data_IF_539777198414
#
_entry.id   IF_539777198414
#
_cell.length_a   1.000
_cell.length_b   1.000
_cell.length_c   1.000
_cell.angle_alpha   90.00
_cell.angle_beta   90.00
_cell.angle_gamma   90.00
#
_symmetry.space_group_name_H-M   'P 1'
#
loop_
_entity.id
_entity.type
_entity.pdbx_description
1 polymer ?
#
# COMPACT_ATOMS: atom_id res chain seq x y z
N UNK A 1 23.99 -29.04 -17.60
CA UNK A 1 23.36 -28.82 -16.87
C UNK A 1 24.41 -28.14 -16.21
N UNK A 2 24.54 -27.46 -15.37
CA UNK A 2 25.76 -27.13 -14.75
C UNK A 2 25.76 -26.71 -12.88
N UNK A 3 25.83 -27.73 -12.22
CA UNK A 3 25.54 -27.59 -10.54
C UNK A 3 26.48 -26.35 -10.01
N UNK A 4 26.19 -25.42 -10.07
CA UNK A 4 27.36 -24.42 -9.57
C UNK A 4 26.86 -24.40 -7.64
N UNK A 5 27.94 -23.78 -7.05
CA UNK A 5 28.09 -23.56 -5.67
C UNK A 5 27.72 -22.04 -6.03
N UNK A 6 26.96 -21.71 -5.02
CA UNK A 6 27.09 -19.80 -4.84
C UNK A 6 26.53 -20.16 -3.24
N UNK A 7 27.01 -18.36 -3.09
CA UNK A 7 26.93 -17.95 -1.32
C UNK A 7 26.25 -17.29 -2.03
N UNK A 8 24.61 -17.40 -0.19
CA UNK A 8 24.05 -16.54 -0.22
C UNK A 8 23.87 -16.01 0.91
N UNK A 9 22.88 -14.81 1.03
CA UNK A 9 22.62 -13.96 2.43
C UNK A 9 21.45 -13.93 2.56
N UNK A 10 21.42 -14.19 3.54
CA UNK A 10 19.45 -14.38 4.17
C UNK A 10 19.01 -12.48 4.37
N UNK A 11 17.85 -12.13 4.14
CA UNK A 11 17.49 -10.78 4.13
C UNK A 11 16.95 -10.71 5.58
N UNK A 12 17.82 -9.54 6.11
CA UNK A 12 17.95 -8.87 7.32
C UNK A 12 16.29 -8.09 7.82
N UNK A 13 15.97 -7.65 7.27
CA UNK A 13 15.02 -6.30 7.60
C UNK A 13 13.84 -6.98 8.54
N UNK A 14 13.91 -6.05 9.58
CA UNK A 14 12.45 -5.56 10.84
C UNK A 14 11.29 -5.07 10.45
N UNK A 15 11.69 -4.17 9.05
CA UNK A 15 10.30 -3.77 8.43
C UNK A 15 10.14 -3.16 7.05
N UNK A 16 9.22 -2.89 6.65
CA UNK A 16 9.18 -2.77 5.54
C UNK A 16 9.90 -1.33 4.82
N UNK A 17 9.83 -0.22 5.98
CA UNK A 17 10.41 1.05 5.76
C UNK A 17 12.01 1.06 5.58
N UNK A 18 12.37 0.52 6.47
CA UNK A 18 14.08 0.14 6.47
C UNK A 18 14.53 -0.59 5.01
N UNK A 19 13.95 -1.23 4.63
CA UNK A 19 14.34 -1.63 2.82
C UNK A 19 14.18 -0.75 2.19
N UNK A 20 13.62 0.98 2.02
CA UNK A 20 13.31 1.58 1.64
C UNK A 20 14.37 2.41 1.43
N UNK A 21 15.12 2.86 2.57
CA UNK A 21 16.20 3.32 2.76
C UNK A 21 17.66 3.40 2.67
N UNK A 22 17.67 1.77 2.24
CA UNK A 22 18.89 1.47 2.46
C UNK A 22 18.64 -0.35 1.70
N UNK A 23 18.31 -0.40 0.27
CA UNK A 23 17.80 -1.96 -0.05
C UNK A 23 19.07 -2.42 -0.25
N UNK A 24 19.80 -2.59 0.19
CA UNK A 24 21.23 -3.11 -0.20
C UNK A 24 22.24 -3.25 0.84
N UNK A 25 22.37 -2.26 1.24
CA UNK A 25 23.91 -2.71 2.23
C UNK A 25 23.04 -2.87 3.82
N UNK A 26 21.49 -2.86 3.98
CA UNK A 26 21.46 -3.55 5.29
C UNK A 26 20.85 -4.95 4.93
N UNK A 27 20.84 -5.52 3.28
CA UNK A 27 20.05 -7.15 3.46
C UNK A 27 21.56 -7.90 2.94
N UNK A 28 22.95 -7.24 3.44
CA UNK A 28 23.91 -8.26 3.07
C UNK A 28 24.69 -7.57 4.38
N UNK A 29 24.37 -7.46 5.42
CA UNK A 29 25.04 -7.85 6.71
C UNK A 29 24.62 -9.09 7.80
N UNK A 30 25.88 -9.94 7.69
CA UNK A 30 25.48 -11.50 8.42
C UNK A 30 26.43 -12.36 7.57
N UNK A 31 26.26 -13.66 8.27
CA UNK A 31 27.17 -14.62 7.59
C UNK A 31 26.88 -14.84 5.93
N UNK A 32 27.99 -15.31 5.06
CA UNK A 32 27.24 -15.86 4.12
C UNK A 32 26.96 -17.47 4.45
N UNK A 33 26.13 -18.08 3.82
CA UNK A 33 25.89 -19.49 3.65
C UNK A 33 25.97 -20.08 2.29
N UNK A 34 26.56 -21.16 1.77
CA UNK A 34 26.80 -21.77 0.71
C UNK A 34 25.71 -22.59 0.30
N UNK A 35 25.32 -23.11 -0.61
CA UNK A 35 24.36 -23.86 -1.61
C UNK A 35 24.32 -24.18 -2.78
N UNK A 36 24.05 -25.36 -3.08
CA UNK A 36 24.29 -25.82 -5.11
C UNK A 36 22.89 -25.02 -5.53
N UNK A 37 23.24 -24.58 -7.19
CA UNK A 37 21.90 -23.95 -7.38
C UNK A 37 21.89 -25.23 -8.46
N UNK A 38 20.91 -26.73 -8.25
CA UNK A 38 20.91 -27.29 -9.34
C UNK A 38 19.77 -27.67 -10.43
N UNK A 39 20.21 -27.28 -11.39
CA UNK A 39 18.85 -27.01 -12.65
C UNK A 39 18.87 -25.60 -12.82
N UNK A 40 19.42 -24.76 -11.86
CA UNK A 40 18.76 -23.22 -11.80
C UNK A 40 20.12 -22.50 -12.69
N UNK A 41 19.91 -21.06 -13.15
CA UNK A 41 20.93 -20.37 -13.96
C UNK A 41 20.43 -19.46 -12.50
N UNK A 42 21.30 -19.26 -12.40
CA UNK A 42 22.14 -17.92 -11.02
C UNK A 42 22.80 -17.16 -10.92
N UNK A 43 22.88 -15.97 -10.89
CA UNK A 43 23.57 -14.96 -11.47
C UNK A 43 23.95 -13.77 -9.56
N UNK A 44 24.56 -13.26 -9.04
CA UNK A 44 24.91 -12.59 -8.11
C UNK A 44 23.96 -11.25 -8.35
N UNK A 45 23.23 -11.08 -7.17
CA UNK A 45 21.94 -9.93 -7.17
C UNK A 45 20.62 -10.90 -7.56
N UNK A 46 20.70 -11.89 -7.65
CA UNK A 46 19.23 -12.64 -7.99
C UNK A 46 18.75 -13.30 -6.52
N UNK A 47 17.14 -12.98 -6.69
CA UNK A 47 16.53 -13.16 -5.31
C UNK A 47 16.54 -14.98 -5.25
N UNK A 48 16.61 -15.87 -4.30
CA UNK A 48 16.15 -16.95 -4.21
C UNK A 48 15.82 -17.38 -3.26
N UNK A 49 15.00 -18.47 -3.20
CA UNK A 49 14.43 -19.11 -2.25
C UNK A 49 15.02 -20.80 -1.41
N UNK A 50 15.66 -20.61 0.09
CA UNK A 50 16.50 -21.81 0.55
C UNK A 50 15.87 -22.43 1.75
N UNK A 51 16.63 -23.74 1.78
CA UNK A 51 16.12 -24.36 2.86
C UNK A 51 16.57 -23.46 4.09
N UNK A 52 16.29 -23.07 5.01
CA UNK A 52 16.33 -22.53 6.21
C UNK A 52 17.82 -23.17 7.14
N UNK A 53 19.01 -22.44 7.20
CA UNK A 53 20.12 -23.25 7.92
C UNK A 53 20.20 -22.34 9.49
N UNK A 54 19.16 -22.40 10.01
CA UNK A 54 19.23 -21.45 11.50
C UNK A 54 19.14 -20.30 11.63
N UNK A 55 18.78 -19.44 10.38
CA UNK A 55 18.35 -18.46 10.61
C UNK A 55 17.50 -17.70 11.14
N UNK A 56 16.36 -18.28 11.23
CA UNK A 56 14.87 -17.71 11.84
C UNK A 56 13.92 -19.42 12.37
N UNK A 57 12.72 -19.17 12.28
CA UNK A 57 11.85 -20.24 12.73
C UNK A 57 11.56 -21.01 11.74
N UNK A 58 11.53 -20.10 10.43
CA UNK A 58 10.92 -20.80 9.16
C UNK A 58 11.22 -21.63 8.51
N UNK A 59 10.80 -22.98 7.53
CA UNK A 59 11.88 -24.00 7.20
C UNK A 59 12.46 -23.59 5.89
N UNK A 60 11.54 -22.48 5.08
CA UNK A 60 12.78 -21.85 4.05
C UNK A 60 12.52 -20.35 4.23
N UNK A 61 13.39 -19.78 3.82
CA UNK A 61 13.97 -18.27 3.71
C UNK A 61 14.32 -17.91 2.29
N UNK A 62 14.00 -16.55 2.20
CA UNK A 62 14.83 -15.51 0.85
C UNK A 62 15.81 -15.18 1.22
N UNK A 63 16.14 -15.36 0.22
CA UNK A 63 18.26 -15.03 0.12
C UNK A 63 18.48 -14.47 -0.79
N UNK A 64 19.69 -13.38 -0.74
CA UNK A 64 20.42 -12.75 -1.95
C UNK A 64 21.53 -13.75 -2.41
N UNK A 65 21.44 -13.77 -3.86
CA UNK A 65 22.88 -14.74 -4.67
C UNK A 65 23.75 -13.47 -4.22
N UNK A 66 25.20 -14.28 -3.66
CA UNK A 66 26.47 -13.51 -3.48
C UNK A 66 27.18 -13.91 -4.18
N UNK A 67 28.84 -13.24 -4.19
CA UNK A 67 29.98 -14.26 -4.66
C UNK A 67 30.17 -15.31 -3.54
N UNK A 68 30.40 -15.92 -4.14
CA UNK A 68 31.38 -17.24 -2.96
C UNK A 68 32.50 -16.83 -2.80
N UNK A 69 32.18 -16.54 -1.30
CA UNK A 69 33.75 -16.00 -0.40
C UNK A 69 34.70 -17.55 -0.73
N UNK A 70 35.99 -17.15 -1.10
CA UNK A 70 36.70 -18.04 -0.79
C UNK A 70 37.38 -19.00 -0.07
N UNK A 71 37.31 -18.03 1.08
CA UNK A 71 37.35 -18.56 2.52
C UNK A 71 36.47 -19.25 2.81
N UNK A 72 34.95 -19.48 2.35
CA UNK A 72 34.32 -20.48 2.74
C UNK A 72 34.45 -21.96 2.29
N UNK A 73 34.70 -23.26 3.21
CA UNK A 73 35.04 -24.43 2.76
C UNK A 73 33.52 -24.77 1.82
N UNK A 74 34.25 -24.62 0.36
CA UNK A 74 32.50 -25.22 -0.33
C UNK A 74 32.32 -26.70 0.07
N UNK A 75 32.76 -27.10 0.71
CA UNK A 75 31.98 -28.66 1.10
C UNK A 75 31.19 -28.20 2.11
N UNK A 76 30.73 -27.29 2.33
CA UNK A 76 29.81 -27.16 3.62
C UNK A 76 28.51 -26.86 2.38
N UNK A 77 28.20 -26.21 1.37
CA UNK A 77 27.32 -26.64 0.17
C UNK A 77 26.85 -27.90 0.06
N UNK A 78 25.57 -28.31 0.78
CA UNK A 78 24.91 -29.31 0.80
C UNK A 78 24.09 -29.75 0.51
N UNK A 79 23.04 -28.30 0.82
CA UNK A 79 21.85 -28.35 0.68
C UNK A 79 21.20 -27.37 -1.18
N UNK A 80 20.18 -27.97 -1.69
CA UNK A 80 19.95 -26.76 -3.24
C UNK A 80 19.38 -25.84 -2.69
N UNK A 81 19.08 -24.70 -3.54
CA UNK A 81 17.99 -24.06 -3.92
C UNK A 81 16.83 -24.70 -4.26
N UNK A 82 15.67 -23.65 -3.67
CA UNK A 82 14.15 -24.62 -4.21
C UNK A 82 13.73 -23.66 -5.46
N UNK A 83 14.15 -22.61 -5.34
CA UNK A 83 13.12 -21.63 -6.35
C UNK A 83 14.25 -20.35 -6.82
N UNK A 84 14.13 -20.02 -7.73
CA UNK A 84 14.48 -18.14 -8.20
C UNK A 84 13.55 -17.58 -8.38
N UNK A 85 13.59 -16.52 -7.60
CA UNK A 85 12.59 -15.27 -8.10
C UNK A 85 12.89 -14.32 -8.36
N UNK A 86 11.97 -14.35 -10.18
CA UNK A 86 12.50 -13.54 -11.36
C UNK A 86 11.96 -12.36 -11.09
N UNK A 87 13.19 -10.94 -11.94
CA UNK A 87 12.55 -9.69 -11.76
C UNK A 87 10.92 -9.59 -12.19
N UNK A 88 10.66 -10.14 -13.15
CA UNK A 88 8.96 -10.10 -13.79
C UNK A 88 8.50 -10.23 -12.65
N UNK A 89 8.42 -11.34 -11.51
CA UNK A 89 7.85 -12.03 -10.88
C UNK A 89 7.82 -10.87 -9.67
N UNK A 90 8.69 -10.22 -9.08
CA UNK A 90 9.14 -8.78 -8.27
C UNK A 90 7.83 -7.72 -9.01
N UNK A 91 8.37 -7.26 -10.24
CA UNK A 91 7.60 -6.38 -10.77
C UNK A 91 6.28 -6.80 -10.88
N UNK A 92 5.35 -7.76 -11.11
CA UNK A 92 4.10 -8.02 -11.02
C UNK A 92 3.42 -7.97 -9.44
N UNK A 93 4.03 -8.24 -8.83
CA UNK A 93 3.84 -8.25 -6.94
C UNK A 93 4.01 -7.00 -6.70
N UNK A 94 4.89 -6.22 -6.96
CA UNK A 94 4.99 -4.85 -6.75
C UNK A 94 3.70 -3.91 -7.47
N UNK A 95 3.69 -4.05 -8.50
CA UNK A 95 2.14 -3.66 -9.61
C UNK A 95 1.08 -3.96 -9.13
N UNK A 96 0.75 -5.37 -7.90
CA UNK A 96 0.04 -5.79 -7.66
C UNK A 96 -0.49 -5.02 -6.38
N UNK A 97 0.54 -5.13 -5.40
CA UNK A 97 0.80 -4.43 -4.05
C UNK A 97 0.44 -2.81 -3.77
N UNK A 98 0.96 -2.21 -5.24
CA UNK A 98 0.14 -0.70 -5.79
C UNK A 98 -1.48 -0.27 -5.77
N UNK A 99 -1.19 -1.19 -6.72
CA UNK A 99 -2.94 -1.52 -6.87
C UNK A 99 -3.88 -1.69 -5.67
N UNK A 100 -3.23 -2.52 -4.82
CA UNK A 100 -3.91 -2.95 -3.30
C UNK A 100 -3.89 -1.62 -2.41
N UNK A 101 -2.95 -1.37 -2.41
CA UNK A 101 -2.46 0.42 -1.50
C UNK A 101 -3.74 1.12 -1.68
N UNK A 102 -3.27 2.04 -3.27
CA UNK A 102 -4.67 2.63 -3.89
C UNK A 102 -5.84 2.62 -3.62
N UNK A 103 -6.17 1.24 -3.58
CA UNK A 103 -7.84 0.91 -3.46
C UNK A 103 -7.96 0.76 -2.24
N UNK A 104 -6.97 0.36 -1.03
CA UNK A 104 -7.22 0.51 0.38
C UNK A 104 -7.61 2.32 0.88
N UNK A 105 -6.42 3.06 -0.02
CA UNK A 105 -6.61 4.44 0.32
C UNK A 105 -8.08 5.19 -0.08
N UNK A 106 -8.39 5.07 -0.92
CA UNK A 106 -9.85 5.23 -1.81
C UNK A 106 -10.66 4.69 -1.14
N UNK A 107 -10.60 3.45 -0.26
CA UNK A 107 -11.61 3.25 0.72
C UNK A 107 -11.56 3.62 2.09
N UNK A 108 -10.44 4.09 3.00
CA UNK A 108 -10.60 4.89 3.55
C UNK A 108 -11.34 6.36 3.58
N UNK A 109 -10.77 6.86 2.43
CA UNK A 109 -11.43 8.16 1.73
C UNK A 109 -13.16 8.18 1.27
N UNK A 110 -13.42 6.99 1.27
CA UNK A 110 -15.25 7.08 1.18
C UNK A 110 -15.68 6.53 2.61
N UNK A 111 -15.28 5.83 3.35
CA UNK A 111 -14.99 5.51 4.18
C UNK A 111 -15.42 6.97 5.11
N UNK A 112 -13.97 7.85 5.18
CA UNK A 112 -14.37 8.86 6.24
C UNK A 112 -15.49 9.82 5.66
N UNK A 113 -15.92 9.99 4.31
CA UNK A 113 -16.81 10.68 3.98
C UNK A 113 -18.21 9.95 4.18
N UNK A 114 -18.57 8.86 4.19
CA UNK A 114 -19.60 8.43 4.43
C UNK A 114 -19.64 8.11 6.54
N UNK A 115 -19.20 8.32 6.93
CA UNK A 115 -19.31 8.62 8.50
C UNK A 115 -19.66 9.70 8.64
N UNK A 116 -19.10 10.59 7.80
CA UNK A 116 -19.23 12.55 7.95
C UNK A 116 -20.85 12.25 7.70
N UNK A 117 -21.71 11.93 6.22
CA UNK A 117 -22.69 11.67 6.27
C UNK A 117 -23.37 11.01 6.74
N UNK A 118 -23.33 10.13 7.31
CA UNK A 118 -24.04 9.40 8.82
C UNK A 118 -24.02 10.34 9.98
N UNK A 119 -22.89 11.33 10.55
CA UNK A 119 -22.97 11.72 11.71
C UNK A 119 -23.86 13.24 11.07
N UNK A 120 -23.84 13.60 10.27
CA UNK A 120 -24.85 14.75 9.46
C UNK A 120 -26.05 14.54 9.09
N UNK A 121 -26.59 13.02 8.69
CA UNK A 121 -28.22 12.91 8.64
C UNK A 121 -28.77 12.30 10.37
N UNK A 122 -27.40 12.02 11.31
CA UNK A 122 -28.31 11.72 12.66
C UNK A 122 -28.52 13.08 12.77
N UNK A 123 -27.40 13.66 13.12
CA UNK A 123 -27.89 15.62 13.50
C UNK A 123 -28.85 16.26 13.32
N UNK A 124 -29.14 16.07 11.57
CA UNK A 124 -30.51 16.58 10.96
C UNK A 124 -31.88 15.71 11.40
N UNK A 125 -31.71 14.51 11.87
CA UNK A 125 -32.41 13.77 12.81
C UNK A 125 -33.36 14.35 14.03
N UNK A 126 -31.83 14.51 14.73
CA UNK A 126 -31.85 15.40 15.85
C UNK A 126 -32.84 16.67 15.82
N UNK A 127 -32.43 17.09 15.18
CA UNK A 127 -33.11 18.90 14.90
C UNK A 127 -34.63 18.76 14.31
N UNK A 128 -34.83 17.91 13.50
CA UNK A 128 -36.33 17.02 12.92
C UNK A 128 -37.11 16.88 14.28
N UNK A 129 -36.35 16.62 15.24
CA UNK A 129 -37.12 15.88 16.57
C UNK A 129 -37.67 17.09 17.29
N UNK A 130 -36.17 18.23 17.51
CA UNK A 130 -36.64 19.17 18.56
C UNK A 130 -37.56 20.45 17.77
N UNK A 131 -37.32 20.65 16.65
CA UNK A 131 -38.18 21.26 15.77
C UNK A 131 -39.67 21.03 15.99
N UNK A 132 -40.25 19.97 16.34
CA UNK A 132 -41.42 19.64 16.44
C UNK A 132 -42.06 19.98 18.07
N UNK A 133 -40.85 20.56 18.85
CA UNK A 133 -41.38 20.95 20.28
C UNK A 133 -40.92 22.37 20.95
N UNK A 134 -39.90 23.24 19.76
CA UNK A 134 -39.50 24.26 20.09
C UNK A 134 -39.51 24.94 18.59
N UNK A 135 -40.17 26.11 18.48
CA UNK A 135 -40.62 26.92 17.17
C UNK A 135 -39.49 27.82 16.90
N UNK A 136 -38.77 28.48 17.40
CA UNK A 136 -37.22 28.87 17.16
C UNK A 136 -36.83 27.88 15.99
N UNK A 137 -36.62 26.50 16.46
CA UNK A 137 -35.44 25.49 16.23
C UNK A 137 -36.41 25.23 14.80
N UNK A 138 -37.96 25.07 14.85
CA UNK A 138 -38.60 25.08 13.83
C UNK A 138 -38.72 26.55 12.10
N UNK A 139 -38.44 27.21 12.77
CA UNK A 139 -38.50 28.56 11.99
C UNK A 139 -36.95 28.59 11.44
N UNK A 140 -35.85 28.35 12.44
CA UNK A 140 -34.55 28.11 11.61
C UNK A 140 -34.25 26.71 10.57
N UNK A 141 -34.91 26.15 10.87
CA UNK A 141 -34.76 24.52 10.11
C UNK A 141 -35.57 25.06 8.53
N UNK A 142 -36.60 25.66 9.03
CA UNK A 142 -36.89 26.17 7.49
C UNK A 142 -36.70 27.03 6.68
N UNK A 143 -35.84 28.03 7.47
CA UNK A 143 -34.87 28.79 6.81
C UNK A 143 -33.43 28.32 6.24
N UNK A 144 -33.36 27.63 6.87
CA UNK A 144 -31.86 26.95 6.49
C UNK A 144 -32.37 25.82 5.22
N UNK A 145 -33.46 25.18 5.04
CA UNK A 145 -34.12 24.34 3.60
C UNK A 145 -34.49 25.33 2.62
N UNK A 146 -34.54 26.54 2.61
CA UNK A 146 -34.65 27.56 1.42
C UNK A 146 -33.88 27.89 1.12
N UNK A 147 -32.49 27.96 1.86
CA UNK A 147 -31.22 28.10 1.51
C UNK A 147 -30.58 27.11 1.05
N UNK A 148 -31.11 25.72 1.20
CA UNK A 148 -30.57 24.46 0.42
C UNK A 148 -31.11 24.59 -0.79
N UNK A 149 -32.61 24.91 -1.03
CA UNK A 149 -33.08 24.51 -2.40
C UNK A 149 -32.38 26.03 -3.39
N UNK A 150 -32.35 26.97 -2.98
CA UNK A 150 -31.59 28.20 -3.87
C UNK A 150 -30.03 28.02 -3.95
N UNK A 151 -28.93 27.03 -3.30
CA UNK A 151 -27.84 26.60 -3.59
C UNK A 151 -28.20 25.48 -4.71
N UNK A 152 -29.06 24.38 -4.67
CA UNK A 152 -29.08 23.75 -5.75
C UNK A 152 -29.16 24.00 -6.88
N UNK A 153 -30.70 25.54 -7.17
CA UNK A 153 -31.07 26.01 -8.01
C UNK A 153 -29.52 26.34 -8.81
N UNK A 154 -28.70 27.25 -8.14
CA UNK A 154 -27.46 27.47 -8.63
C UNK A 154 -26.34 25.89 -9.13
N UNK A 155 -26.39 25.19 -8.11
CA UNK A 155 -25.42 24.36 -8.80
C UNK A 155 -25.81 23.72 -9.75
N UNK A 156 -26.80 23.60 -10.51
CA UNK A 156 -27.26 22.59 -11.54
C UNK A 156 -27.08 23.85 -13.05
N UNK A 157 -26.83 25.52 -13.11
CA UNK A 157 -26.40 26.18 -13.69
C UNK A 157 -25.23 26.03 -14.26
N UNK A 158 -25.01 25.71 -15.11
CA UNK A 158 -23.36 25.99 -16.05
C UNK A 158 -22.82 26.61 -15.84
N UNK A 159 -21.20 26.90 -15.50
CA UNK A 159 -20.45 27.42 -14.66
C UNK A 159 -20.16 29.44 -15.89
N UNK A 160 -20.35 29.15 -16.70
CA UNK A 160 -20.74 29.80 -18.16
C UNK A 160 -21.62 31.28 -17.90
N UNK A 161 -22.83 30.98 -16.55
CA UNK A 161 -24.10 31.65 -16.81
C UNK A 161 -23.84 32.04 -15.39
N UNK A 162 -23.16 32.05 -14.84
CA UNK A 162 -22.89 32.34 -12.95
C UNK A 162 -22.22 34.23 -13.04
N UNK A 163 -21.00 33.98 -14.19
CA UNK A 163 -20.65 35.69 -14.40
C UNK A 163 -21.78 36.65 -15.51
N UNK A 164 -22.71 36.09 -15.10
CA UNK A 164 -23.81 37.01 -16.47
C UNK A 164 -24.96 37.63 -15.68
N UNK A 165 -25.29 36.81 -14.18
CA UNK A 165 -26.69 36.92 -13.47
C UNK A 165 -26.34 38.01 -12.26
N UNK A 166 -24.87 38.17 -12.20
CA UNK A 166 -24.45 39.15 -10.93
C UNK A 166 -24.36 40.48 -11.18
N UNK A 167 -24.09 40.81 -12.94
CA UNK A 167 -23.65 41.94 -13.58
C UNK A 167 -25.21 42.41 -13.87
N UNK A 168 -26.09 41.59 -14.09
CA UNK A 168 -27.96 42.16 -14.54
C UNK A 168 -28.35 42.44 -13.41
N UNK A 169 -28.31 42.56 -12.34
CA UNK A 169 -29.06 42.69 -11.06
C UNK A 169 -28.86 44.16 -10.42
N UNK A 170 -27.96 44.66 -10.78
CA UNK A 170 -26.83 45.99 -10.68
C UNK A 170 -27.23 47.23 -11.31
N UNK A 171 -28.52 47.51 -12.06
CA UNK A 171 -28.75 48.20 -12.91
C UNK A 171 -30.25 48.24 -13.07
#
# INVERSE_FOLDING_TARGET
MLNQIIGVKFLASRSYEELLEKPWDILTSGDQYSYVSRGFKVAVGDLVIVPNSGYNDTVVVPAVVTEVDINEEPTRATRPILAVITKEQLMHREGQAYGVHKELTNRELIFKQLNKEYDQAVRMEQIKKMSKTNPTIAALLNELNKQDEILEEHHSLPKTQITRAIDSKLF
#
